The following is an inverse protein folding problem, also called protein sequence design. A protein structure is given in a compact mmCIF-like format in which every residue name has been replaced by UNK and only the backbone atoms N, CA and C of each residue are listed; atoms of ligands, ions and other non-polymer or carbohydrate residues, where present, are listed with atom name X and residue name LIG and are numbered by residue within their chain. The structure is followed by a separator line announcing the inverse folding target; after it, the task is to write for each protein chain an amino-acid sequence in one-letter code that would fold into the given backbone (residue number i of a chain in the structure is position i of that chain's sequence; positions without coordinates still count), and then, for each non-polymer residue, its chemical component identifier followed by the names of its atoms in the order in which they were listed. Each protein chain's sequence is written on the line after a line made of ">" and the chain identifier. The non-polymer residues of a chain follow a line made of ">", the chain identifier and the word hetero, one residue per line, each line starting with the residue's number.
data_IF_942323997566
#
_entry.id   IF_942323997566
#
_cell.length_a   1.000
_cell.length_b   1.000
_cell.length_c   1.000
_cell.angle_alpha   90.00
_cell.angle_beta   90.00
_cell.angle_gamma   90.00
#
_symmetry.space_group_name_H-M   'P 1'
#
loop_
_entity.id
_entity.type
_entity.pdbx_description
1 polymer ?
#
# COMPACT_ATOMS: atom_id res chain seq x y z
N UNK A 1 24.06 0.31 -10.22
CA UNK A 1 23.88 1.10 -8.67
C UNK A 1 22.08 1.23 -8.73
N UNK A 2 21.55 1.62 -7.98
CA UNK A 2 20.22 2.05 -7.58
C UNK A 2 20.18 3.63 -8.03
N UNK A 3 18.87 3.64 -8.57
CA UNK A 3 18.64 5.14 -9.25
C UNK A 3 18.36 6.53 -8.07
N UNK A 4 19.37 7.42 -8.25
CA UNK A 4 18.94 8.59 -7.10
C UNK A 4 17.55 8.80 -7.16
N UNK A 5 16.88 8.75 -5.50
CA UNK A 5 16.00 9.42 -5.21
C UNK A 5 15.68 11.60 -6.33
N UNK A 6 16.56 11.84 -6.88
CA UNK A 6 16.58 13.28 -7.38
C UNK A 6 16.54 12.86 -8.95
N UNK A 7 17.19 11.78 -9.32
CA UNK A 7 16.91 11.40 -11.01
C UNK A 7 15.20 10.38 -11.18
N UNK A 8 14.62 9.89 -9.95
CA UNK A 8 13.58 9.70 -9.86
C UNK A 8 12.17 10.70 -10.05
N UNK A 9 12.49 11.73 -9.23
CA UNK A 9 12.10 13.34 -9.44
C UNK A 9 12.11 13.39 -10.28
N UNK A 10 12.83 14.11 -11.08
CA UNK A 10 13.61 14.68 -12.00
C UNK A 10 12.79 13.89 -13.70
N UNK A 11 13.22 12.71 -13.65
CA UNK A 11 12.29 11.86 -14.31
C UNK A 11 11.07 12.13 -14.80
N UNK A 12 9.81 12.03 -13.38
CA UNK A 12 8.54 12.19 -13.22
C UNK A 12 8.38 13.40 -13.74
N UNK A 13 8.76 14.60 -12.93
CA UNK A 13 8.00 15.45 -12.95
C UNK A 13 8.38 16.50 -14.30
N UNK A 14 9.29 16.18 -14.93
CA UNK A 14 9.58 16.78 -16.40
C UNK A 14 8.52 15.50 -17.42
N UNK A 15 8.47 14.56 -17.31
CA UNK A 15 8.16 13.25 -18.19
C UNK A 15 9.01 13.26 -19.27
N UNK A 16 10.22 12.46 -18.64
CA UNK A 16 11.35 12.79 -19.91
C UNK A 16 10.98 12.32 -21.51
N UNK A 17 10.15 13.49 -22.26
CA UNK A 17 9.92 13.34 -23.28
C UNK A 17 10.27 14.74 -24.11
N UNK A 18 11.60 15.45 -23.80
CA UNK A 18 11.71 16.78 -23.31
C UNK A 18 12.44 17.32 -24.74
N UNK A 19 11.68 17.23 -25.89
CA UNK A 19 12.12 17.51 -27.39
C UNK A 19 11.99 18.91 -27.17
N UNK A 20 13.09 19.31 -28.29
CA UNK A 20 13.39 20.82 -28.13
C UNK A 20 11.99 21.21 -28.80
N UNK A 21 11.52 22.62 -28.22
CA UNK A 21 10.78 23.19 -28.93
C UNK A 21 10.87 24.91 -29.12
N UNK A 22 10.28 25.28 -30.28
CA UNK A 22 11.06 26.76 -30.55
C UNK A 22 9.51 26.89 -31.65
N UNK A 23 8.90 27.81 -30.48
CA UNK A 23 7.00 28.49 -30.97
C UNK A 23 7.82 29.49 -31.57
N UNK A 24 7.22 30.02 -32.76
CA UNK A 24 7.85 32.08 -32.57
C UNK A 24 7.02 33.23 -32.18
N UNK A 25 5.67 32.59 -31.83
CA UNK A 25 4.98 33.44 -30.61
C UNK A 25 5.12 33.16 -29.18
N UNK A 26 6.58 32.39 -28.71
CA UNK A 26 6.49 32.06 -27.40
C UNK A 26 8.24 32.84 -27.01
N UNK A 27 7.43 33.90 -26.15
CA UNK A 27 8.20 34.88 -25.26
C UNK A 27 9.72 33.89 -24.56
N UNK A 28 8.86 33.21 -24.31
CA UNK A 28 10.24 32.02 -23.33
C UNK A 28 11.47 31.30 -24.60
N UNK A 29 11.27 31.49 -26.18
CA UNK A 29 12.27 30.88 -26.69
C UNK A 29 12.25 30.06 -26.94
N UNK A 30 13.28 29.50 -27.56
CA UNK A 30 14.03 27.75 -27.55
C UNK A 30 13.54 27.01 -26.00
N UNK A 31 13.29 25.69 -26.10
CA UNK A 31 13.00 25.23 -24.92
C UNK A 31 13.31 23.56 -24.89
N UNK A 32 13.92 23.37 -24.05
CA UNK A 32 14.16 21.52 -24.00
C UNK A 32 14.31 21.57 -22.74
N UNK A 33 13.98 20.54 -22.27
CA UNK A 33 14.06 19.65 -20.95
C UNK A 33 12.92 20.69 -19.89
N UNK A 34 12.32 21.19 -20.33
CA UNK A 34 11.48 22.77 -19.69
C UNK A 34 12.60 23.84 -19.62
N UNK A 35 13.82 23.79 -19.75
CA UNK A 35 14.76 24.32 -20.07
C UNK A 35 14.65 25.35 -20.84
N UNK A 36 14.30 26.73 -20.53
CA UNK A 36 14.21 27.59 -21.40
C UNK A 36 15.48 28.26 -21.95
N UNK A 37 15.83 29.01 -23.17
CA UNK A 37 16.78 30.09 -23.92
C UNK A 37 17.22 30.78 -22.71
N UNK A 38 16.27 31.53 -21.63
CA UNK A 38 16.64 32.41 -20.73
C UNK A 38 17.51 32.04 -19.47
N UNK A 39 16.19 30.47 -18.74
CA UNK A 39 16.99 29.83 -17.85
C UNK A 39 18.27 29.41 -18.53
N UNK A 40 18.58 28.81 -19.36
CA UNK A 40 19.85 28.33 -19.70
C UNK A 40 20.93 29.35 -19.96
N UNK A 41 20.46 30.68 -20.22
CA UNK A 41 21.63 31.93 -20.58
C UNK A 41 21.96 32.35 -19.02
N UNK A 42 21.41 32.08 -17.92
CA UNK A 42 21.37 32.75 -16.61
C UNK A 42 22.32 31.58 -16.02
N UNK A 43 22.15 30.22 -16.52
CA UNK A 43 23.16 28.98 -16.17
C UNK A 43 24.48 29.46 -17.00
N UNK A 44 24.50 29.65 -17.62
CA UNK A 44 25.83 29.93 -18.67
C UNK A 44 26.21 31.04 -18.08
N UNK A 45 26.32 31.91 -17.49
CA UNK A 45 26.64 32.93 -17.49
C UNK A 45 26.52 34.18 -18.66
N UNK A 46 26.21 33.73 -19.39
CA UNK A 46 26.10 34.39 -21.02
C UNK A 46 25.03 34.66 -21.94
N UNK A 47 24.61 35.01 -22.97
CA UNK A 47 23.61 34.53 -23.61
C UNK A 47 23.63 33.26 -24.36
N UNK A 48 22.84 32.45 -24.45
CA UNK A 48 22.68 31.10 -25.07
C UNK A 48 22.22 31.34 -26.32
N UNK A 49 22.10 30.48 -27.38
CA UNK A 49 21.92 30.52 -28.69
C UNK A 49 20.68 29.44 -28.57
N UNK A 50 19.60 29.70 -29.48
CA UNK A 50 18.81 28.17 -29.89
C UNK A 50 19.60 26.94 -29.91
N UNK A 51 20.73 26.95 -30.63
CA UNK A 51 21.71 25.69 -30.59
C UNK A 51 21.95 24.96 -29.34
N UNK A 52 22.57 26.01 -28.65
CA UNK A 52 23.08 25.51 -26.96
C UNK A 52 22.04 24.90 -26.60
N UNK A 53 20.62 25.35 -26.51
CA UNK A 53 19.05 24.69 -26.18
C UNK A 53 18.83 23.26 -27.10
N UNK A 54 19.11 23.47 -27.92
CA UNK A 54 18.63 22.05 -28.77
C UNK A 54 19.98 21.02 -28.19
N UNK A 55 20.96 21.51 -28.50
CA UNK A 55 22.31 20.48 -27.53
C UNK A 55 22.79 20.33 -26.37
N UNK A 56 21.74 20.82 -25.54
CA UNK A 56 21.51 20.44 -24.12
C UNK A 56 21.69 19.26 -23.58
N UNK A 57 22.61 18.80 -22.95
CA UNK A 57 23.02 17.44 -22.67
C UNK A 57 21.99 17.32 -21.68
N UNK A 58 21.34 15.99 -20.99
CA UNK A 58 20.62 15.81 -19.90
C UNK A 58 21.16 15.90 -18.85
N UNK A 59 22.33 15.46 -18.66
CA UNK A 59 23.44 16.24 -17.83
C UNK A 59 23.01 17.71 -16.99
N UNK A 60 23.31 18.61 -18.28
CA UNK A 60 23.19 20.18 -17.65
C UNK A 60 21.57 20.32 -17.04
N UNK A 61 20.79 19.69 -17.71
CA UNK A 61 19.52 20.29 -17.59
C UNK A 61 19.38 19.61 -15.73
N UNK A 62 19.79 18.73 -15.43
CA UNK A 62 19.80 17.79 -14.53
C UNK A 62 20.31 18.89 -13.13
N UNK A 63 21.55 19.36 -13.46
CA UNK A 63 22.27 20.24 -12.74
C UNK A 63 21.52 21.52 -12.74
N UNK A 64 20.96 22.26 -13.37
CA UNK A 64 20.01 23.54 -13.51
C UNK A 64 18.40 23.20 -12.47
N UNK A 65 18.39 21.92 -12.38
CA UNK A 65 16.96 21.49 -11.83
C UNK A 65 17.40 21.13 -10.49
N UNK A 66 18.51 21.07 -10.23
CA UNK A 66 18.90 20.20 -8.59
C UNK A 66 19.26 21.66 -8.02
N UNK A 67 19.85 22.39 -8.92
CA UNK A 67 20.50 24.23 -8.23
C UNK A 67 19.22 25.31 -7.80
N UNK A 68 18.80 24.88 -9.01
CA UNK A 68 17.24 25.91 -9.07
C UNK A 68 16.46 25.70 -8.00
N UNK A 69 15.94 24.20 -7.91
CA UNK A 69 15.01 23.72 -7.05
C UNK A 69 15.48 22.82 -6.27
N UNK A 70 15.71 21.09 -6.45
CA UNK A 70 16.33 20.87 -5.28
C UNK A 70 16.90 21.12 -4.42
N UNK A 71 18.18 21.73 -4.53
CA UNK A 71 19.24 22.36 -3.06
C UNK A 71 18.34 23.09 -2.73
N UNK A 72 17.10 24.18 -2.87
CA UNK A 72 16.71 25.18 -2.04
C UNK A 72 15.39 24.57 -1.76
N UNK A 73 15.03 23.51 -1.95
CA UNK A 73 13.67 22.77 -1.12
C UNK A 73 14.57 21.70 -0.25
N UNK A 74 16.11 21.93 -0.35
CA UNK A 74 16.91 20.90 0.64
C UNK A 74 16.58 19.46 0.40
N UNK A 75 16.41 19.26 -0.89
CA UNK A 75 15.30 17.69 -1.24
C UNK A 75 16.35 16.58 -0.59
N UNK A 76 18.14 16.89 -0.76
CA UNK A 76 18.13 16.06 -0.26
C UNK A 76 18.81 15.66 1.05
N UNK A 77 18.45 16.53 2.10
CA UNK A 77 17.67 16.32 3.74
C UNK A 77 16.83 16.18 4.41
N UNK A 78 15.44 16.06 3.25
CA UNK A 78 14.32 15.24 3.34
C UNK A 78 14.31 13.89 3.38
N UNK A 79 13.38 13.21 3.84
CA UNK A 79 12.93 11.79 3.47
C UNK A 79 12.62 11.55 1.69
N UNK A 80 13.21 10.80 1.41
CA UNK A 80 13.10 10.78 -0.59
C UNK A 80 11.82 10.98 -0.97
N UNK A 81 10.64 10.02 -0.24
CA UNK A 81 9.28 10.54 -0.48
C UNK A 81 8.41 12.24 0.00
N UNK A 82 8.97 12.89 0.63
CA UNK A 82 8.48 13.66 0.62
C UNK A 82 9.38 15.32 -0.16
N UNK A 83 11.09 14.35 -0.26
CA UNK A 83 11.73 15.40 -1.44
C UNK A 83 11.08 15.43 -3.09
N UNK A 84 10.73 14.29 -3.18
CA UNK A 84 9.79 14.10 -4.57
C UNK A 84 8.56 14.98 -4.87
N UNK A 85 7.86 14.73 -3.54
CA UNK A 85 6.98 15.91 -3.61
C UNK A 85 7.16 17.29 -3.52
N UNK A 86 7.45 17.68 -2.60
CA UNK A 86 8.39 19.06 -2.51
C UNK A 86 8.92 19.46 -3.60
N UNK A 87 9.49 18.76 -4.34
CA UNK A 87 10.31 19.26 -5.98
C UNK A 87 9.27 19.44 -6.74
N UNK A 88 8.41 18.44 -6.91
CA UNK A 88 7.64 18.41 -8.06
C UNK A 88 6.64 19.71 -8.01
N UNK A 89 6.27 19.99 -6.59
CA UNK A 89 5.43 21.10 -6.59
C UNK A 89 6.44 22.55 -6.63
N UNK A 90 7.50 22.84 -6.12
CA UNK A 90 8.60 23.44 -6.09
C UNK A 90 8.88 23.68 -7.60
N UNK A 91 8.95 22.87 -8.57
CA UNK A 91 9.17 23.10 -10.11
C UNK A 91 7.84 23.85 -10.85
N UNK A 92 6.96 23.21 -10.37
CA UNK A 92 5.10 24.24 -10.85
C UNK A 92 4.27 24.84 -10.44
N UNK A 93 5.09 25.73 -9.16
CA UNK A 93 4.31 26.70 -8.14
C UNK A 93 4.81 27.19 -7.13
N UNK A 94 6.46 26.88 -7.63
CA UNK A 94 8.11 27.79 -7.07
C UNK A 94 8.19 27.17 -5.64
N UNK A 95 9.47 27.41 -5.08
CA UNK A 95 9.75 26.64 -3.74
C UNK A 95 9.13 27.69 -2.31
N UNK A 96 9.05 28.64 -2.43
CA UNK A 96 7.87 29.08 -1.11
C UNK A 96 6.35 28.11 -1.29
N UNK A 97 5.89 28.01 -1.66
CA UNK A 97 4.62 27.26 -1.89
C UNK A 97 4.73 25.61 -1.76
N UNK A 98 5.57 25.28 -2.50
CA UNK A 98 6.51 23.74 -1.90
C UNK A 98 6.69 23.45 -0.55
N UNK A 99 7.23 24.73 0.04
CA UNK A 99 7.97 24.65 1.44
C UNK A 99 6.47 24.80 2.07
N UNK A 100 5.81 25.91 2.08
CA UNK A 100 4.32 25.81 2.68
C UNK A 100 3.47 24.41 2.66
N UNK A 101 3.17 23.72 1.76
CA UNK A 101 2.71 22.83 1.55
C UNK A 101 3.32 21.87 2.42
N UNK A 102 4.61 21.83 2.30
CA UNK A 102 5.22 20.59 3.19
C UNK A 102 5.18 20.88 4.81
N UNK A 103 4.86 21.93 5.28
CA UNK A 103 4.75 22.58 6.39
C UNK A 103 4.01 22.52 7.00
N UNK A 104 2.73 22.52 6.17
CA UNK A 104 1.10 22.33 6.45
C UNK A 104 0.77 20.79 6.62
N UNK A 105 1.39 19.81 5.65
CA UNK A 105 1.31 18.58 6.20
C UNK A 105 2.22 18.05 7.24
N UNK A 106 2.98 18.37 7.49
CA UNK A 106 3.98 17.68 8.80
C UNK A 106 3.22 18.62 9.93
N UNK A 107 2.42 19.53 9.75
CA UNK A 107 1.56 19.81 10.69
C UNK A 107 0.32 19.37 11.60
N UNK A 108 0.04 17.70 10.73
CA UNK A 108 -0.51 16.90 11.39
C UNK A 108 -0.55 16.36 12.50
N UNK A 109 1.07 16.22 12.28
CA UNK A 109 1.66 15.15 13.30
C UNK A 109 2.05 15.96 14.34
N UNK A 110 1.60 17.00 14.65
CA UNK A 110 2.03 17.60 16.00
C UNK A 110 3.38 18.87 15.76
N UNK A 111 3.80 19.23 14.36
CA UNK A 111 5.09 19.36 13.97
C UNK A 111 5.37 21.11 14.93
N UNK A 112 4.09 21.73 14.71
CA UNK A 112 3.91 23.22 15.76
C UNK A 112 5.15 24.39 14.59
N UNK A 113 4.96 23.92 13.40
CA UNK A 113 5.48 24.55 12.42
C UNK A 113 5.19 25.98 11.74
N UNK A 114 6.53 27.00 11.95
CA UNK A 114 5.45 28.13 11.40
C UNK A 114 5.18 27.74 9.53
N UNK A 115 4.44 28.44 8.71
CA UNK A 115 4.08 27.61 7.08
C UNK A 115 4.43 29.10 6.67
N UNK A 116 6.32 29.75 6.95
CA UNK A 116 6.72 30.59 6.69
C UNK A 116 7.38 30.37 4.62
N UNK A 117 7.47 29.35 4.63
CA UNK A 117 7.68 29.32 3.31
C UNK A 117 9.35 28.73 3.41
N UNK A 118 9.57 28.94 4.00
CA UNK A 118 11.25 28.52 4.48
C UNK A 118 11.58 27.44 5.19
N UNK A 119 12.57 26.52 4.58
CA UNK A 119 12.86 25.59 5.12
C UNK A 119 14.16 25.24 5.85
N UNK A 120 13.96 25.94 6.95
CA UNK A 120 14.95 25.86 7.91
C UNK A 120 15.36 24.19 8.62
N UNK A 121 15.95 24.56 9.46
CA UNK A 121 16.19 22.94 10.25
C UNK A 121 15.09 22.59 11.08
N UNK A 122 14.09 23.16 11.45
CA UNK A 122 13.14 22.83 11.83
C UNK A 122 12.12 22.02 11.18
N UNK A 123 11.92 22.25 10.07
CA UNK A 123 11.18 22.13 9.05
C UNK A 123 12.40 20.48 8.12
N UNK A 124 13.26 20.11 8.49
CA UNK A 124 13.63 19.04 8.02
C UNK A 124 14.10 18.15 8.89
N UNK A 125 13.95 18.56 10.39
CA UNK A 125 13.47 17.61 11.44
C UNK A 125 12.60 17.07 12.09
N UNK A 126 11.28 17.96 11.59
CA UNK A 126 10.09 17.93 11.93
C UNK A 126 9.92 16.90 10.42
N UNK A 127 10.17 16.68 9.31
CA UNK A 127 10.01 15.55 7.97
C UNK A 127 10.67 14.62 8.33
N UNK A 128 12.37 14.89 9.05
CA UNK A 128 12.42 13.15 9.49
C UNK A 128 11.77 12.60 10.68
N UNK A 129 11.57 13.48 11.78
CA UNK A 129 10.33 12.63 12.69
C UNK A 129 9.72 12.17 12.05
N UNK A 130 8.71 12.61 11.18
CA UNK A 130 7.59 11.90 10.38
C UNK A 130 7.99 10.66 9.52
N UNK A 131 9.28 10.73 9.46
CA UNK A 131 9.63 9.41 9.06
C UNK A 131 10.21 8.35 9.24
N UNK A 132 9.97 8.32 10.62
CA UNK A 132 10.72 7.34 11.90
C UNK A 132 10.01 6.05 11.82
N UNK A 133 8.05 5.90 11.03
CA UNK A 133 7.76 5.40 11.21
C UNK A 133 6.53 5.20 9.62
N UNK A 134 6.25 4.02 9.04
CA UNK A 134 5.80 4.52 7.77
C UNK A 134 4.09 4.92 7.59
N UNK A 135 3.69 4.32 9.00
CA UNK A 135 1.98 5.06 9.05
C UNK A 135 2.18 6.60 9.15
N UNK A 136 3.01 6.80 9.99
CA UNK A 136 3.73 8.39 10.05
C UNK A 136 3.94 9.26 9.15
N UNK A 137 4.78 8.38 7.80
CA UNK A 137 5.01 9.33 6.76
C UNK A 137 3.94 9.35 5.83
N UNK A 138 3.05 8.16 5.59
CA UNK A 138 2.26 8.02 4.63
C UNK A 138 0.83 8.62 5.15
N UNK A 139 0.55 9.40 6.61
CA UNK A 139 -0.45 10.10 6.36
C UNK A 139 0.42 11.59 6.47
N UNK A 140 1.40 11.68 6.34
CA UNK A 140 2.19 13.48 6.28
C UNK A 140 2.04 13.07 4.16
N UNK A 141 1.97 12.40 3.56
CA UNK A 141 2.18 12.32 2.24
C UNK A 141 0.44 12.64 1.83
N UNK A 142 -0.07 12.03 2.42
CA UNK A 142 -1.83 12.29 2.65
C UNK A 142 -2.34 13.19 2.12
N UNK A 143 -2.03 14.01 3.36
CA UNK A 143 -2.54 15.73 3.61
C UNK A 143 -2.28 16.21 2.91
N UNK A 144 -0.49 16.62 2.59
CA UNK A 144 0.13 17.18 1.51
C UNK A 144 -0.66 17.07 0.10
N UNK A 145 -0.88 15.77 -0.25
CA UNK A 145 -1.41 15.98 -1.20
C UNK A 145 -3.40 16.13 -1.23
N UNK A 146 -3.49 16.01 0.21
CA UNK A 146 -5.27 17.18 0.28
C UNK A 146 -4.92 18.46 0.12
N UNK A 147 -4.46 18.70 0.58
CA UNK A 147 -3.29 20.45 1.09
C UNK A 147 -3.57 20.76 -0.51
N UNK A 148 -2.77 20.11 -1.21
CA UNK A 148 -2.07 20.54 -2.73
C UNK A 148 -3.76 21.00 -3.82
N UNK A 149 -4.57 19.67 -3.47
CA UNK A 149 -5.72 19.24 -4.38
C UNK A 149 -6.54 20.70 -4.13
N UNK A 150 -6.87 20.91 -2.51
CA UNK A 150 -7.76 21.86 -2.10
C UNK A 150 -7.02 23.44 -2.51
N UNK A 151 -5.86 23.57 -2.77
CA UNK A 151 -5.46 24.70 -3.66
C UNK A 151 -5.80 24.73 -4.56
N UNK A 152 -5.44 23.56 -5.76
CA UNK A 152 -5.90 23.75 -6.85
C UNK A 152 -7.57 23.64 -7.24
N UNK A 153 -7.87 23.84 -6.52
CA UNK A 153 -9.89 23.43 -6.32
C UNK A 153 -10.12 25.04 -6.13
N UNK A 154 -8.97 26.22 -5.88
CA UNK A 154 -9.31 27.40 -5.18
C UNK A 154 -8.59 28.33 -6.53
N UNK A 155 -8.13 28.35 -7.77
CA UNK A 155 -7.59 28.83 -8.73
C UNK A 155 -8.65 28.83 -9.55
N UNK A 156 -8.70 30.22 -10.31
CA UNK A 156 -9.93 30.57 -11.14
C UNK A 156 -9.60 29.73 -12.72
N UNK A 157 -8.21 29.05 -12.99
CA UNK A 157 -7.95 28.72 -13.69
C UNK A 157 -8.29 27.07 -13.59
N UNK A 158 -8.94 26.42 -12.72
CA UNK A 158 -8.98 25.24 -12.66
C UNK A 158 -9.84 24.65 -13.22
N UNK A 159 -10.87 25.04 -13.81
CA UNK A 159 -12.25 24.47 -15.24
C UNK A 159 -11.44 24.25 -16.41
N UNK A 160 -10.05 24.92 -16.56
CA UNK A 160 -9.07 24.52 -17.85
C UNK A 160 -8.07 23.93 -17.65
N UNK A 161 -7.55 23.65 -16.92
CA UNK A 161 -6.27 22.89 -16.67
C UNK A 161 -6.24 22.10 -15.32
N UNK A 162 -7.36 21.74 -14.26
CA UNK A 162 -7.55 21.50 -13.34
C UNK A 162 -6.98 19.60 -13.34
N UNK A 163 -7.52 19.38 -14.50
CA UNK A 163 -7.61 18.03 -14.58
C UNK A 163 -6.25 17.23 -14.87
N UNK A 164 -5.39 18.40 -15.51
CA UNK A 164 -3.64 17.50 -15.46
C UNK A 164 -3.19 17.85 -14.53
N UNK A 165 -3.39 19.09 -13.67
CA UNK A 165 -2.52 19.33 -12.32
C UNK A 165 -3.35 17.88 -11.34
N UNK A 166 -4.69 17.63 -11.54
CA UNK A 166 -4.73 16.54 -10.66
C UNK A 166 -4.21 14.87 -11.09
N UNK A 167 -4.15 14.83 -12.11
CA UNK A 167 -3.62 13.83 -13.03
C UNK A 167 -1.90 14.09 -12.43
N UNK A 168 -1.43 15.02 -12.52
CA UNK A 168 0.17 14.59 -12.05
C UNK A 168 0.18 14.80 -10.87
N UNK A 169 -0.99 15.33 -9.69
CA UNK A 169 -1.02 14.94 -8.23
C UNK A 169 -1.00 13.68 -7.71
N UNK A 170 -1.75 13.29 -8.70
CA UNK A 170 -2.00 11.70 -8.05
C UNK A 170 -0.87 10.54 -8.11
N UNK A 171 0.08 10.83 -9.52
CA UNK A 171 0.87 10.57 -10.12
C UNK A 171 2.26 10.26 -9.21
N UNK A 172 2.71 11.65 -8.51
CA UNK A 172 3.34 12.10 -7.50
C UNK A 172 3.32 11.34 -6.81
N UNK A 173 2.14 11.56 -6.03
CA UNK A 173 1.71 10.60 -5.12
C UNK A 173 2.02 9.37 -5.26
N UNK A 174 1.98 8.64 -6.39
CA UNK A 174 2.12 7.28 -6.63
C UNK A 174 3.83 7.08 -6.47
N UNK A 175 4.34 8.04 -6.85
CA UNK A 175 5.70 7.77 -7.18
C UNK A 175 6.23 8.16 -5.52
N UNK A 176 6.06 8.99 -4.80
CA UNK A 176 6.34 9.14 -3.15
C UNK A 176 5.90 8.02 -2.24
N UNK A 177 4.72 7.14 -2.51
CA UNK A 177 4.16 5.94 -2.43
C UNK A 177 5.54 4.58 -2.33
N UNK A 178 5.72 4.87 -3.66
CA UNK A 178 6.72 3.64 -4.09
C UNK A 178 7.84 3.88 -3.36
N UNK A 179 8.52 5.16 -3.23
CA UNK A 179 10.15 5.42 -3.05
C UNK A 179 9.98 5.53 -1.32
N UNK A 180 8.65 5.57 -0.77
CA UNK A 180 8.55 5.59 1.00
C UNK A 180 8.06 3.95 1.23
N UNK A 181 7.94 3.06 0.27
CA UNK A 181 7.77 1.45 0.42
C UNK A 181 9.19 1.24 0.20
N UNK A 182 9.72 1.36 -0.59
CA UNK A 182 11.30 1.32 -0.90
C UNK A 182 12.43 1.71 0.38
N UNK A 183 12.24 2.34 0.96
CA UNK A 183 13.22 3.41 2.58
C UNK A 183 12.03 2.47 3.78
N UNK A 184 11.21 2.08 3.26
CA UNK A 184 10.95 1.14 4.62
C UNK A 184 11.44 -0.78 4.11
N UNK A 185 11.33 -0.99 2.81
CA UNK A 185 11.95 -2.40 2.36
C UNK A 185 12.91 -2.98 2.95
N UNK A 186 14.35 -2.02 3.39
CA UNK A 186 14.85 -2.28 3.89
C UNK A 186 15.20 -2.43 5.60
N UNK A 187 14.21 -2.45 6.31
CA UNK A 187 13.75 -2.94 7.61
C UNK A 187 12.99 -4.84 7.42
N UNK A 188 14.07 -5.36 6.44
CA UNK A 188 13.76 -6.71 6.38
C UNK A 188 11.76 -6.92 5.61
N UNK A 189 12.39 -8.05 5.16
CA UNK A 189 10.84 -8.16 4.26
C UNK A 189 9.64 -8.85 4.57
N UNK A 190 9.20 -7.64 5.36
CA UNK A 190 8.01 -8.10 5.98
C UNK A 190 6.40 -8.25 4.82
N UNK A 191 6.65 -8.22 4.11
CA UNK A 191 5.48 -8.09 2.89
C UNK A 191 4.72 -9.37 3.51
N UNK A 192 3.04 -9.71 3.12
CA UNK A 192 2.26 -10.54 3.11
C UNK A 192 3.28 -11.81 2.33
N UNK A 193 3.31 -11.63 0.89
CA UNK A 193 4.41 -12.73 0.73
C UNK A 193 5.43 -13.49 1.19
N UNK A 194 6.21 -12.33 2.29
CA UNK A 194 7.64 -12.88 2.67
C UNK A 194 7.08 -13.65 3.80
N UNK A 195 6.01 -12.96 4.77
CA UNK A 195 5.89 -13.29 5.90
C UNK A 195 5.23 -14.85 5.73
N UNK A 196 4.33 -15.53 4.32
CA UNK A 196 3.99 -16.28 3.68
C UNK A 196 5.27 -17.66 3.22
N UNK A 197 5.82 -17.21 2.64
CA UNK A 197 7.13 -18.20 2.25
C UNK A 197 7.93 -18.04 3.36
N UNK A 198 8.05 -17.49 4.34
CA UNK A 198 9.12 -18.02 5.45
C UNK A 198 8.46 -18.97 6.21
N UNK A 199 7.37 -19.13 6.07
CA UNK A 199 6.49 -20.49 6.84
C UNK A 199 5.47 -20.90 6.21
N UNK A 200 6.04 -21.44 5.04
CA UNK A 200 5.49 -22.89 4.16
C UNK A 200 4.18 -22.78 3.44
N UNK A 201 3.44 -21.24 3.57
CA UNK A 201 2.51 -20.72 2.54
C UNK A 201 3.00 -20.49 1.57
N UNK A 202 2.89 -22.22 0.88
CA UNK A 202 3.08 -22.04 -0.84
C UNK A 202 2.66 -21.38 -2.08
N UNK A 203 1.58 -20.97 -1.31
CA UNK A 203 0.22 -20.38 -2.23
C UNK A 203 -0.89 -19.53 -1.56
N UNK A 204 -1.35 -18.46 -1.38
CA UNK A 204 -2.64 -17.95 -1.72
C UNK A 204 -3.06 -17.03 -2.80
N UNK A 205 -4.30 -18.06 -3.39
CA UNK A 205 -4.56 -17.26 -4.29
C UNK A 205 -6.15 -16.82 -4.19
N UNK A 206 -6.41 -15.63 -5.20
CA UNK A 206 -7.77 -15.60 -5.02
C UNK A 206 -7.91 -16.16 -6.83
N UNK A 207 -9.34 -16.06 -6.78
CA UNK A 207 -9.71 -16.87 -7.79
C UNK A 207 -11.53 -15.78 -8.17
N UNK A 208 -11.54 -15.46 -9.35
CA UNK A 208 -13.15 -15.35 -9.77
C UNK A 208 -13.80 -16.10 -10.45
N UNK A 209 -15.01 -16.27 -10.51
CA UNK A 209 -15.85 -17.35 -10.98
C UNK A 209 -16.96 -16.38 -11.54
N UNK A 210 -17.02 -16.63 -12.76
CA UNK A 210 -17.80 -16.07 -13.71
C UNK A 210 -18.20 -17.06 -14.70
N UNK A 211 -20.13 -17.33 -14.95
CA UNK A 211 -20.55 -18.31 -15.20
C UNK A 211 -21.32 -17.95 -16.21
N UNK A 212 -21.84 -16.46 -16.30
CA UNK A 212 -22.75 -16.26 -16.74
C UNK A 212 -23.88 -15.85 -15.56
N UNK A 213 -24.00 -16.49 -14.47
CA UNK A 213 -25.27 -16.52 -13.21
C UNK A 213 -24.53 -15.83 -12.19
N UNK A 214 -23.16 -16.42 -11.80
CA UNK A 214 -22.68 -16.09 -10.14
C UNK A 214 -21.72 -15.64 -11.03
N UNK A 215 -21.09 -14.34 -10.42
CA UNK A 215 -19.89 -13.70 -10.94
C UNK A 215 -19.30 -12.72 -9.26
N UNK A 216 -18.44 -13.91 -8.96
CA UNK A 216 -18.08 -14.07 -7.18
C UNK A 216 -16.41 -13.78 -6.91
N UNK A 217 -16.22 -13.52 -6.15
CA UNK A 217 -14.48 -14.14 -5.84
C UNK A 217 -14.30 -14.88 -5.06
N UNK A 218 -13.37 -15.98 -5.04
CA UNK A 218 -13.24 -16.39 -3.76
C UNK A 218 -11.58 -16.89 -3.32
N UNK A 219 -11.48 -17.11 -1.70
CA UNK A 219 -9.99 -16.85 -1.59
C UNK A 219 -9.47 -18.45 -1.23
N UNK A 220 -8.37 -19.05 -1.81
CA UNK A 220 -7.68 -20.48 -1.65
C UNK A 220 -6.36 -20.51 -0.96
N UNK A 221 -6.10 -21.35 -0.25
CA UNK A 221 -4.55 -21.12 -0.11
C UNK A 221 -4.25 -22.83 0.53
N UNK A 222 -2.95 -23.07 0.24
CA UNK A 222 -2.48 -24.43 0.80
C UNK A 222 -1.93 -24.26 1.92
N UNK A 223 -2.55 -25.72 2.39
CA UNK A 223 -2.47 -26.13 3.40
C UNK A 223 -2.35 -27.71 3.18
N UNK A 224 -1.24 -28.19 3.96
CA UNK A 224 -1.07 -29.84 4.13
C UNK A 224 -0.41 -30.07 2.78
N UNK A 225 -1.42 -31.01 1.92
CA UNK A 225 -1.00 -31.53 1.12
C UNK A 225 -2.31 -30.89 -0.51
N UNK A 226 -3.26 -30.27 0.44
CA UNK A 226 -4.50 -29.91 -0.42
C UNK A 226 -4.37 -28.17 -0.77
N UNK A 227 -5.96 -28.22 -0.76
CA UNK A 227 -6.41 -26.52 -0.78
C UNK A 227 -7.51 -26.71 0.41
N UNK A 228 -7.37 -25.76 1.06
CA UNK A 228 -8.54 -24.93 1.63
C UNK A 228 -9.22 -23.36 1.36
N UNK A 229 -10.31 -23.39 1.96
CA UNK A 229 -11.45 -21.97 1.72
C UNK A 229 -12.12 -22.07 3.46
N UNK A 230 -12.68 -20.59 3.27
CA UNK A 230 -14.10 -20.98 3.91
C UNK A 230 -15.22 -22.02 3.54
N UNK A 231 -16.59 -22.81 4.08
CA UNK A 231 -16.99 -23.31 3.48
C UNK A 231 -18.26 -21.82 2.61
N UNK A 232 -18.68 -21.47 3.51
CA UNK A 232 -19.47 -20.11 2.88
C UNK A 232 -18.87 -20.00 1.67
N UNK A 233 -17.76 -19.05 1.12
CA UNK A 233 -16.66 -18.75 -0.10
C UNK A 233 -17.35 -19.86 -1.05
N UNK A 234 -16.59 -20.97 -0.75
CA UNK A 234 -17.33 -22.11 -2.03
C UNK A 234 -18.66 -22.19 -2.25
N UNK A 235 -19.61 -22.56 -1.22
CA UNK A 235 -20.87 -21.94 -1.20
C UNK A 235 -21.55 -20.95 -1.97
N UNK A 236 -20.68 -19.64 -2.10
CA UNK A 236 -21.33 -18.51 -2.95
C UNK A 236 -20.72 -18.80 -4.11
N UNK A 237 -19.89 -19.31 -4.21
CA UNK A 237 -19.54 -19.93 -5.96
C UNK A 237 -19.88 -20.85 -6.63
N UNK A 238 -21.33 -21.30 -5.90
CA UNK A 238 -21.93 -22.20 -6.29
C UNK A 238 -21.35 -23.51 -6.08
N UNK A 239 -20.71 -24.06 -5.13
CA UNK A 239 -19.87 -25.08 -5.20
C UNK A 239 -19.03 -25.38 -6.67
N UNK A 240 -18.53 -24.44 -6.99
CA UNK A 240 -17.36 -24.45 -7.90
C UNK A 240 -16.24 -24.23 -7.45
N UNK A 241 -15.56 -25.23 -7.39
CA UNK A 241 -13.56 -24.69 -7.20
C UNK A 241 -13.32 -24.72 -8.15
N UNK A 242 -12.15 -23.94 -8.26
CA UNK A 242 -11.15 -23.24 -9.23
C UNK A 242 -10.57 -24.83 -9.92
N UNK A 243 -10.19 -24.86 -10.89
CA UNK A 243 -9.59 -25.74 -11.81
C UNK A 243 -8.10 -26.75 -10.63
N UNK A 244 -7.36 -25.44 -10.02
CA UNK A 244 -5.87 -25.75 -9.48
C UNK A 244 -6.53 -26.70 -7.82
N UNK A 245 -7.74 -26.46 -7.00
CA UNK A 245 -8.55 -27.20 -5.85
C UNK A 245 -9.29 -27.81 -6.44
N UNK A 246 -9.01 -28.96 -7.08
CA UNK A 246 -9.66 -30.21 -7.38
C UNK A 246 -8.84 -31.26 -6.53
N UNK A 247 -9.43 -32.43 -6.29
CA UNK A 247 -9.23 -33.64 -5.57
C UNK A 247 -10.53 -34.79 -4.95
N UNK A 248 -9.58 -35.79 -5.10
CA UNK A 248 -10.73 -36.96 -4.70
C UNK A 248 -11.96 -36.62 -3.25
N UNK A 249 -11.25 -35.63 -2.19
CA UNK A 249 -12.19 -35.49 -1.21
C UNK A 249 -12.10 -34.11 -1.37
N UNK A 250 -13.74 -33.66 -1.28
CA UNK A 250 -14.12 -32.29 -0.99
C UNK A 250 -15.02 -32.26 -0.12
N UNK A 251 -14.20 -32.41 1.55
CA UNK A 251 -15.11 -31.81 2.89
C UNK A 251 -15.47 -30.99 3.51
N UNK A 252 -16.68 -30.76 3.64
CA UNK A 252 -16.89 -29.87 5.10
C UNK A 252 -16.83 -30.54 6.40
N UNK A 253 -15.74 -30.42 7.34
CA UNK A 253 -15.63 -31.20 8.42
C UNK A 253 -16.71 -31.30 9.57
N UNK A 254 -18.26 -31.43 10.12
CA UNK A 254 -18.64 -31.68 10.83
C UNK A 254 -19.70 -30.43 10.50
N UNK A 255 -19.76 -29.32 11.60
CA UNK A 255 -20.51 -28.19 11.00
C UNK A 255 -19.68 -27.05 11.05
N UNK A 256 -18.11 -27.23 10.90
CA UNK A 256 -17.05 -25.92 10.78
C UNK A 256 -17.03 -25.53 9.59
N UNK A 257 -17.31 -23.89 9.47
CA UNK A 257 -17.10 -23.16 8.50
C UNK A 257 -15.91 -23.41 6.96
N UNK A 258 -15.27 -24.87 6.88
CA UNK A 258 -14.27 -24.79 6.53
C UNK A 258 -14.34 -25.46 5.35
N UNK A 259 -13.80 -25.63 4.18
CA UNK A 259 -13.85 -26.54 2.64
C UNK A 259 -12.34 -26.91 2.58
N UNK A 260 -12.34 -28.44 2.74
CA UNK A 260 -10.80 -28.76 2.10
C UNK A 260 -11.41 -29.92 0.87
N UNK A 261 -10.11 -29.39 -0.18
CA UNK A 261 -9.80 -29.70 -1.49
C UNK A 261 -8.68 -30.73 -1.90
N UNK A 262 -8.81 -32.46 -1.67
CA UNK A 262 -7.62 -32.95 -1.99
C UNK A 262 -6.44 -33.36 -0.71
N UNK A 263 -6.83 -32.48 0.54
CA UNK A 263 -6.22 -32.71 1.33
C UNK A 263 -5.84 -34.10 2.63
N UNK A 264 -5.21 -34.26 2.94
CA UNK A 264 -4.50 -34.98 4.05
C UNK A 264 -4.44 -34.70 5.19
N UNK A 265 -4.53 -34.91 6.53
CA UNK A 265 -4.51 -34.85 7.54
C UNK A 265 -2.88 -35.28 8.28
N UNK A 266 -2.13 -34.09 8.92
CA UNK A 266 -1.00 -34.32 9.23
C UNK A 266 -0.82 -35.19 10.15
N UNK A 267 0.30 -35.59 10.18
CA UNK A 267 0.38 -37.18 11.54
C UNK A 267 0.15 -36.51 12.62
N UNK A 268 0.35 -35.50 13.09
CA UNK A 268 -0.30 -34.88 14.12
C UNK A 268 -0.93 -33.91 14.41
N UNK A 269 -2.27 -33.90 15.57
CA UNK A 269 -2.76 -33.01 15.96
C UNK A 269 -2.10 -31.61 15.46
N UNK A 270 -2.53 -30.64 14.82
CA UNK A 270 -2.48 -28.78 15.39
C UNK A 270 -2.40 -28.52 16.96
N UNK A 271 -1.69 -27.84 17.50
CA UNK A 271 -2.18 -26.84 18.42
C UNK A 271 -3.29 -26.10 18.37
N UNK A 272 -3.92 -26.32 19.84
CA UNK A 272 -4.83 -25.48 19.90
C UNK A 272 -5.06 -23.94 19.80
N UNK A 273 -5.50 -23.01 19.39
CA UNK A 273 -5.37 -21.19 19.92
C UNK A 273 -5.80 -20.87 21.36
N UNK A 274 -4.51 -20.87 21.55
CA UNK A 274 -5.05 -19.89 23.28
C UNK A 274 -4.95 -18.30 23.32
N UNK A 275 -5.93 -18.22 24.67
CA UNK A 275 -5.93 -16.63 24.60
C UNK A 275 -5.01 -16.12 24.90
N UNK A 276 -4.70 -14.56 24.19
CA UNK A 276 -3.77 -13.73 24.53
C UNK A 276 -2.82 -14.21 23.65
N UNK A 277 -3.08 -15.31 22.41
CA UNK A 277 -2.05 -16.08 21.33
C UNK A 277 -2.21 -15.23 20.37
N UNK A 278 -0.61 -14.61 19.80
CA UNK A 278 -0.30 -13.40 18.71
C UNK A 278 -0.40 -14.47 17.03
N UNK A 279 -1.48 -13.48 16.44
CA UNK A 279 -1.48 -13.74 15.58
C UNK A 279 -1.32 -13.20 13.89
N UNK A 280 -1.11 -13.75 13.12
CA UNK A 280 -1.22 -12.88 11.86
C UNK A 280 -1.72 -13.61 10.89
N UNK A 281 -2.91 -12.69 10.61
CA UNK A 281 -4.00 -13.34 9.36
C UNK A 281 -3.81 -12.56 8.20
N UNK A 282 -3.44 -13.34 7.02
CA UNK A 282 -3.40 -13.03 5.61
C UNK A 282 -4.22 -13.85 4.60
N UNK A 283 -5.08 -12.96 4.16
CA UNK A 283 -6.73 -12.70 2.96
C UNK A 283 -6.70 -11.86 2.30
N UNK A 284 -7.29 -11.43 1.35
CA UNK A 284 -7.79 -10.58 0.44
C UNK A 284 -9.12 -10.05 0.81
N UNK A 285 -8.43 -8.51 1.12
CA UNK A 285 -9.82 -7.60 1.46
C UNK A 285 -10.72 -7.63 0.47
N UNK A 286 -12.22 -7.62 1.30
CA UNK A 286 -13.65 -7.41 -0.12
C UNK A 286 -13.11 -6.14 -1.03
N UNK A 287 -12.94 -6.81 -2.36
CA UNK A 287 -12.97 -6.03 -3.80
C UNK A 287 -11.13 -5.93 -3.71
N UNK A 288 -10.06 -6.21 -2.92
CA UNK A 288 -9.08 -6.18 -2.89
C UNK A 288 -8.43 -7.33 -3.84
N UNK A 289 -7.98 -7.23 -5.34
CA UNK A 289 -7.07 -8.07 -5.87
C UNK A 289 -5.52 -8.08 -5.36
N UNK A 290 -5.11 -7.57 -4.41
CA UNK A 290 -3.88 -7.45 -3.40
C UNK A 290 -4.09 -8.15 -2.09
N UNK A 291 -3.55 -9.47 -1.51
CA UNK A 291 -3.43 -9.68 -0.10
C UNK A 291 -3.17 -8.65 1.07
N UNK A 292 -3.52 -8.78 2.03
CA UNK A 292 -3.29 -8.25 2.90
C UNK A 292 -3.11 -8.36 4.14
N UNK A 293 -2.00 -7.97 5.48
CA UNK A 293 -1.72 -9.14 6.59
C UNK A 293 -2.46 -8.36 7.98
N UNK A 294 -3.09 -8.79 8.82
CA UNK A 294 -3.44 -8.27 9.91
C UNK A 294 -2.92 -8.96 10.95
N UNK A 295 -2.18 -8.12 12.03
CA UNK A 295 -1.41 -8.50 13.45
C UNK A 295 -2.80 -8.32 14.37
N UNK A 296 -2.88 -10.04 14.97
CA UNK A 296 -4.19 -10.00 15.96
C UNK A 296 -3.53 -10.65 17.45
N UNK A 297 -4.65 -10.47 17.83
CA UNK A 297 -4.28 -11.35 19.17
C UNK A 297 -5.50 -12.11 19.67
N UNK A 298 -5.70 -13.16 19.94
CA UNK A 298 -6.57 -14.55 20.19
C UNK A 298 -7.83 -14.23 21.69
N UNK A 299 -8.52 -13.33 21.14
CA UNK A 299 -9.50 -12.41 22.65
C UNK A 299 -10.67 -13.53 23.18
N UNK A 300 -11.24 -14.41 22.13
CA UNK A 300 -12.11 -15.70 23.14
C UNK A 300 -12.90 -16.47 22.27
N UNK A 301 -12.89 -17.66 22.47
CA UNK A 301 -13.62 -18.34 22.07
C UNK A 301 -15.31 -18.42 21.98
N UNK A 302 -15.80 -18.36 20.81
CA UNK A 302 -17.20 -17.39 20.28
C UNK A 302 -18.14 -19.13 20.74
N UNK A 303 -18.13 -20.23 20.29
CA UNK A 303 -18.80 -21.81 20.18
C UNK A 303 -17.29 -22.78 19.78
N UNK A 304 -17.92 -23.97 20.25
CA UNK A 304 -17.61 -25.51 19.55
C UNK A 304 -16.20 -25.21 18.09
N UNK A 305 -16.79 -24.04 17.24
CA UNK A 305 -16.70 -24.42 15.95
C UNK A 305 -15.85 -22.83 15.68
N UNK A 306 -15.81 -21.72 16.44
CA UNK A 306 -14.79 -20.52 15.95
C UNK A 306 -14.49 -19.94 16.84
N UNK A 307 -13.09 -19.50 16.57
CA UNK A 307 -12.61 -18.10 17.89
C UNK A 307 -12.39 -16.79 16.95
N UNK A 308 -12.70 -16.28 17.85
CA UNK A 308 -12.65 -14.51 17.51
C UNK A 308 -10.94 -14.05 17.98
N UNK A 309 -10.50 -13.27 17.01
CA UNK A 309 -9.43 -12.50 17.08
C UNK A 309 -9.39 -10.47 17.46
N UNK A 310 -9.04 -10.39 18.32
CA UNK A 310 -8.90 -8.94 18.28
C UNK A 310 -7.58 -8.31 16.98
N UNK A 311 -7.72 -7.51 16.09
CA UNK A 311 -6.80 -6.92 15.48
C UNK A 311 -6.06 -6.02 16.18
N UNK A 312 -4.56 -5.98 15.92
CA UNK A 312 -3.95 -5.34 16.78
C UNK A 312 -3.39 -3.86 15.82
N UNK A 313 -3.38 -4.81 14.57
CA UNK A 313 -2.60 -3.56 13.50
C UNK A 313 -3.13 -4.15 11.79
N UNK A 314 -3.52 -2.86 10.86
CA UNK A 314 -3.65 -1.69 11.44
C UNK A 314 -5.03 -1.82 11.97
N UNK A 315 -4.86 -0.29 12.88
CA UNK A 315 -6.32 -0.62 14.00
C UNK A 315 -7.31 0.00 12.73
N UNK A 316 -8.46 -1.13 12.70
CA UNK A 316 -9.31 -0.71 11.66
C UNK A 316 -10.66 -1.27 12.16
N UNK A 317 -11.90 -0.16 12.27
CA UNK A 317 -12.82 -0.79 12.85
C UNK A 317 -14.09 -1.19 12.57
N UNK A 318 -13.82 -1.88 11.06
CA UNK A 318 -14.43 -2.84 10.49
C UNK A 318 -13.68 -3.72 9.40
N UNK A 319 -13.44 -5.30 9.72
CA UNK A 319 -12.59 -6.22 8.86
C UNK A 319 -13.55 -6.47 7.87
N UNK A 320 -12.45 -6.02 6.70
CA UNK A 320 -13.15 -5.91 5.30
C UNK A 320 -13.28 -7.09 4.58
N UNK A 321 -13.87 -8.44 4.80
CA UNK A 321 -13.79 -9.33 4.32
C UNK A 321 -12.60 -10.28 3.32
N UNK A 322 -12.13 -11.21 4.46
CA UNK A 322 -10.82 -11.86 4.11
C UNK A 322 -11.36 -13.08 4.26
N UNK A 323 -12.34 -13.94 3.83
CA UNK A 323 -12.90 -15.11 4.45
C UNK A 323 -12.10 -15.72 3.10
N UNK A 324 -11.66 -17.16 4.04
CA UNK A 324 -11.28 -18.05 2.91
C UNK A 324 -9.53 -17.70 2.79
N UNK A 325 -8.54 -16.75 3.86
CA UNK A 325 -7.72 -16.16 4.37
C UNK A 325 -7.18 -17.48 5.30
N UNK A 326 -5.81 -17.30 5.62
CA UNK A 326 -4.90 -17.79 6.63
C UNK A 326 -4.64 -17.19 7.88
N UNK A 327 -5.12 -17.93 8.94
CA UNK A 327 -4.57 -17.54 10.47
C UNK A 327 -3.18 -17.83 10.86
N UNK A 328 -1.96 -17.11 10.86
CA UNK A 328 -0.65 -18.41 11.53
C UNK A 328 -0.49 -17.46 12.69
N UNK A 329 0.16 -18.44 13.60
CA UNK A 329 1.19 -17.88 14.68
C UNK A 329 2.10 -16.84 15.01
N UNK A 330 2.04 -15.65 15.29
CA UNK A 330 3.17 -14.17 15.01
C UNK A 330 4.47 -14.91 15.07
N UNK A 331 4.81 -15.74 15.79
CA UNK A 331 6.16 -16.23 16.48
C UNK A 331 6.70 -17.01 15.95
N UNK A 332 6.22 -18.14 15.58
CA UNK A 332 6.37 -19.45 15.03
C UNK A 332 6.11 -19.58 13.48
N UNK A 333 5.35 -18.56 13.20
CA UNK A 333 4.62 -18.85 11.95
C UNK A 333 4.02 -20.01 11.37
N UNK A 334 3.35 -21.04 12.43
CA UNK A 334 2.67 -22.13 11.81
C UNK A 334 1.14 -22.06 11.82
N UNK A 335 0.70 -22.64 10.78
CA UNK A 335 -0.97 -22.37 10.28
C UNK A 335 -1.56 -22.65 11.69
N UNK A 336 -2.42 -21.79 12.46
CA UNK A 336 -3.26 -22.12 13.49
C UNK A 336 -4.91 -22.00 12.85
N UNK A 337 -4.98 -21.51 11.93
CA UNK A 337 -6.44 -21.22 11.25
C UNK A 337 -7.19 -20.73 10.05
N UNK A 338 -7.79 -20.85 10.22
CA UNK A 338 -8.87 -20.32 8.59
C UNK A 338 -9.70 -19.31 9.12
N UNK A 339 -9.68 -18.52 7.88
CA UNK A 339 -10.75 -16.73 8.31
C UNK A 339 -12.16 -17.53 7.64
N UNK A 340 -13.05 -16.85 8.28
CA UNK A 340 -14.39 -17.26 8.06
C UNK A 340 -15.53 -16.14 8.42
N UNK A 341 -14.63 -14.81 8.48
CA UNK A 341 -15.62 -13.56 8.31
C UNK A 341 -16.14 -13.32 7.31
N UNK A 342 -17.75 -13.32 7.35
CA UNK A 342 -18.77 -12.91 6.27
C UNK A 342 -18.90 -11.37 7.06
N UNK A 343 -18.19 -10.84 6.14
CA UNK A 343 -18.06 -8.89 6.55
C UNK A 343 -18.87 -8.24 7.72
N UNK A 344 -18.47 -8.06 8.70
CA UNK A 344 -19.10 -7.68 9.87
C UNK A 344 -19.07 -5.90 9.88
N UNK A 345 -20.25 -5.18 9.57
CA UNK A 345 -19.97 -3.78 9.90
C UNK A 345 -20.74 -3.11 11.17
N UNK A 346 -21.21 -4.41 11.89
CA UNK A 346 -21.90 -4.38 12.77
C UNK A 346 -22.21 -5.27 14.13
N UNK A 347 -21.38 -6.33 14.04
CA UNK A 347 -21.48 -7.14 15.32
C UNK A 347 -21.20 -6.43 16.64
N UNK A 348 -22.07 -5.79 17.32
CA UNK A 348 -21.76 -4.68 18.33
C UNK A 348 -21.52 -6.34 19.50
N UNK A 349 -20.31 -6.87 19.78
CA UNK A 349 -20.53 -8.21 20.99
C UNK A 349 -20.85 -7.56 22.15
N UNK A 350 -21.91 -8.32 22.61
CA UNK A 350 -22.27 -8.29 23.84
C UNK A 350 -21.78 -7.74 24.91
N UNK A 351 -20.38 -7.73 24.73
CA UNK A 351 -19.36 -6.83 25.77
C UNK A 351 -19.22 -5.29 25.54
N UNK A 352 -20.46 -4.85 24.63
CA UNK A 352 -19.98 -3.29 24.36
C UNK A 352 -18.82 -2.50 23.83
N UNK A 353 -17.55 -3.65 23.26
CA UNK A 353 -16.29 -3.07 22.82
C UNK A 353 -16.49 -2.84 21.42
N UNK A 354 -15.49 -1.64 20.78
CA UNK A 354 -15.41 -1.67 19.13
C UNK A 354 -15.01 -2.93 18.37
N UNK A 355 -15.37 -3.23 17.59
CA UNK A 355 -15.46 -4.08 16.94
C UNK A 355 -14.15 -4.44 15.91
N UNK A 356 -13.22 -4.66 16.12
CA UNK A 356 -12.19 -4.68 15.50
C UNK A 356 -11.37 -5.90 15.09
N UNK A 357 -12.35 -7.35 15.19
CA UNK A 357 -12.53 -8.40 15.26
C UNK A 357 -12.66 -9.14 14.11
N UNK A 358 -11.90 -10.49 14.24
CA UNK A 358 -12.33 -11.37 13.33
C UNK A 358 -12.28 -12.71 13.61
N UNK A 359 -13.53 -13.46 13.26
CA UNK A 359 -13.66 -14.92 13.23
C UNK A 359 -12.55 -15.97 12.71
N UNK A 360 -12.18 -16.64 13.41
CA UNK A 360 -11.56 -18.17 12.62
C UNK A 360 -11.81 -19.69 12.93
N UNK A 361 -11.30 -20.54 12.43
CA UNK A 361 -11.86 -21.76 12.47
C UNK A 361 -10.82 -22.52 12.94
N UNK A 362 -10.44 -22.87 14.03
CA UNK A 362 -9.05 -23.63 14.25
C UNK A 362 -8.84 -25.32 13.88
N UNK A 363 -7.44 -24.95 13.11
CA UNK A 363 -7.13 -26.45 12.21
C UNK A 363 -6.93 -27.64 13.00
N UNK A 364 -7.06 -27.41 14.96
CA UNK A 364 -7.54 -28.46 15.62
C UNK A 364 -8.78 -28.85 15.56
N UNK A 365 -9.75 -27.75 15.52
CA UNK A 365 -10.93 -28.54 15.71
C UNK A 365 -11.42 -29.00 13.87
N UNK A 366 -11.03 -29.01 13.03
CA UNK A 366 -11.03 -29.22 11.57
C UNK A 366 -9.84 -30.73 11.85
N UNK A 367 -9.06 -30.65 12.35
CA UNK A 367 -8.16 -32.02 12.29
C UNK A 367 -9.06 -33.30 13.15
N UNK A 368 -9.96 -33.18 14.38
CA UNK A 368 -10.99 -33.87 15.37
C UNK A 368 -11.65 -33.96 14.22
N UNK A 369 -12.86 -33.10 13.69
CA UNK A 369 -13.97 -33.24 12.99
C UNK A 369 -13.72 -34.19 11.73
N UNK A 370 -12.83 -34.17 10.85
CA UNK A 370 -12.39 -35.31 10.21
C UNK A 370 -12.12 -36.45 10.71
N UNK A 371 -10.76 -36.63 11.33
CA UNK A 371 -10.83 -37.23 12.13
C UNK A 371 -12.03 -38.70 12.89
N UNK A 372 -12.68 -38.05 13.77
CA UNK A 372 -13.84 -38.36 14.00
C UNK A 372 -14.95 -38.49 13.11
N UNK A 373 -15.14 -38.23 11.83
CA UNK A 373 -15.97 -39.05 10.75
C UNK A 373 -16.00 -39.74 10.56
N UNK A 374 -17.57 -40.75 10.74
CA UNK A 374 -17.58 -42.25 10.38
C UNK A 374 -16.73 -42.28 8.82
N UNK A 375 -16.03 -43.56 8.33
CA UNK A 375 -15.75 -43.82 7.35
C UNK A 375 -16.80 -44.31 6.37
N UNK A 376 -17.66 -43.60 5.77
CA UNK A 376 -18.70 -43.47 4.80
C UNK A 376 -17.75 -44.46 3.49
#
# INVERSE_FOLDING_TARGET
>A
MSESTLEKALRHTLKVEGEFVDHPADPGGATKYGITQKTLSNWLGRKATKDDVRTMEWSTAKEIYKANYWDKVRGSELPPALAVLTFDVAVNSGIKNAVRNLQRALNIVGSGLVEDGLIGPATVRAAQNAAETQDTLESVIDEFVVKRGIFYSMLDTFGVFGLGWARRLVSTARLAYAVAAEQFADAGDTSPEASARAVGLERLDRYFLNNGVIQTYGSFFRLWDGWVTAAHVYTEMGRTAPDFAQGDRNISPGFLDVALFGTTLPPSRPPEPVDGQKLLAIGYPAGSSIPSERHAEVYLRRSSESFIARITQPHEPVVVGMSGGIVLDKETAEPVGVIVVRNSPADLDRDGVKDESFDFVALSDVYDAIKNQPVG
#
